data_IF_462623596991
#
_entry.id   IF_462623596991
#
_cell.length_a   1.000
_cell.length_b   1.000
_cell.length_c   1.000
_cell.angle_alpha   90.00
_cell.angle_beta   90.00
_cell.angle_gamma   90.00
#
_symmetry.space_group_name_H-M   'P 1'
#
loop_
_entity.id
_entity.type
_entity.pdbx_description
1 polymer ?
#
# COMPACT_ATOMS: atom_id res chain seq x y z
N UNK A 1 57.14 -1.04 -37.47
CA UNK A 1 56.56 -1.16 -36.19
C UNK A 1 56.43 -0.74 -34.86
N UNK A 2 54.68 -1.13 -35.12
CA UNK A 2 54.02 -0.71 -33.92
C UNK A 2 54.28 -0.22 -32.20
N UNK A 3 53.63 0.89 -31.63
CA UNK A 3 52.35 0.71 -31.23
C UNK A 3 51.59 2.18 -31.30
N UNK A 4 50.68 2.18 -31.51
CA UNK A 4 48.96 2.08 -31.09
C UNK A 4 49.23 2.76 -29.31
N UNK A 5 49.24 3.44 -28.76
CA UNK A 5 48.27 4.20 -27.50
C UNK A 5 46.82 5.22 -27.78
N UNK A 6 45.82 4.32 -27.68
CA UNK A 6 44.67 5.72 -27.78
C UNK A 6 44.34 5.82 -26.58
N UNK A 7 44.23 7.18 -25.94
CA UNK A 7 43.83 7.34 -24.52
C UNK A 7 41.68 6.68 -24.62
N UNK A 8 41.50 5.92 -23.98
CA UNK A 8 40.36 5.62 -23.29
C UNK A 8 38.96 6.39 -23.73
N UNK A 9 38.39 5.72 -24.38
CA UNK A 9 36.86 6.32 -24.87
C UNK A 9 36.34 5.84 -23.23
N UNK A 10 35.81 7.30 -23.40
CA UNK A 10 34.67 7.57 -21.85
C UNK A 10 33.81 6.82 -22.21
N UNK A 11 33.53 5.51 -21.68
CA UNK A 11 31.82 4.95 -21.07
C UNK A 11 31.57 5.25 -19.97
N UNK A 12 30.53 6.68 -20.45
CA UNK A 12 29.42 6.69 -19.95
C UNK A 12 28.39 5.89 -19.79
N UNK A 13 28.53 4.91 -19.03
CA UNK A 13 27.70 4.20 -18.38
C UNK A 13 26.37 4.92 -18.11
N UNK A 14 25.03 5.12 -18.95
CA UNK A 14 24.15 5.57 -19.02
C UNK A 14 23.15 4.61 -18.58
N UNK A 15 23.39 4.57 -16.79
CA UNK A 15 23.09 3.39 -16.26
C UNK A 15 21.45 3.79 -16.24
N UNK A 16 20.58 2.36 -17.18
CA UNK A 16 19.67 2.49 -17.39
C UNK A 16 18.30 2.69 -16.13
N UNK A 17 17.82 3.64 -15.97
CA UNK A 17 16.51 3.87 -15.41
C UNK A 17 15.51 2.74 -15.07
N UNK A 18 15.88 2.01 -13.62
CA UNK A 18 14.98 0.95 -13.71
C UNK A 18 13.80 1.28 -12.82
N UNK A 19 12.69 1.10 -13.64
CA UNK A 19 11.34 1.73 -13.05
C UNK A 19 10.87 0.76 -11.14
N UNK A 20 11.97 0.23 -11.05
CA UNK A 20 11.88 -0.26 -9.49
C UNK A 20 11.79 0.41 -8.25
N UNK A 21 11.91 1.58 -8.58
CA UNK A 21 12.36 2.51 -7.44
C UNK A 21 11.53 3.84 -7.38
N UNK A 22 10.12 3.87 -7.59
CA UNK A 22 9.66 4.72 -7.11
C UNK A 22 8.67 5.06 -5.82
N UNK A 23 9.84 4.42 -4.35
CA UNK A 23 9.43 5.07 -3.29
C UNK A 23 9.83 6.23 -3.12
N UNK A 24 8.60 7.33 -3.46
CA UNK A 24 9.17 8.67 -3.09
C UNK A 24 10.03 8.76 -1.81
N UNK A 25 11.76 9.00 -2.33
CA UNK A 25 12.39 9.44 -1.00
C UNK A 25 12.09 10.49 -0.45
N UNK A 26 11.27 10.77 1.07
CA UNK A 26 10.08 11.27 1.56
C UNK A 26 11.37 11.95 2.71
N UNK A 27 11.95 13.02 2.35
CA UNK A 27 12.69 13.53 3.02
C UNK A 27 12.14 14.35 4.39
N UNK A 28 12.57 13.95 5.75
CA UNK A 28 11.82 14.68 6.49
C UNK A 28 12.55 15.19 7.58
N UNK A 29 12.77 16.31 7.71
CA UNK A 29 13.02 17.55 8.76
C UNK A 29 12.51 17.78 10.19
N UNK A 30 13.44 17.27 11.34
CA UNK A 30 13.26 17.01 12.18
C UNK A 30 13.83 18.13 13.48
N UNK A 31 12.85 19.39 14.19
CA UNK A 31 14.08 20.37 14.98
C UNK A 31 14.04 19.81 16.19
N UNK A 32 15.17 19.48 16.12
CA UNK A 32 15.62 19.02 18.07
C UNK A 32 16.00 20.91 18.85
N UNK A 33 15.20 21.02 19.91
CA UNK A 33 15.83 22.02 21.03
C UNK A 33 17.03 22.25 21.16
N UNK A 34 17.16 23.71 21.34
CA UNK A 34 18.69 23.45 21.40
C UNK A 34 19.28 23.66 22.50
N UNK A 35 18.59 23.46 24.01
CA UNK A 35 18.86 23.30 25.21
C UNK A 35 18.53 21.55 25.10
N UNK A 36 18.49 20.52 24.23
CA UNK A 36 18.67 19.00 24.11
C UNK A 36 19.93 18.98 24.44
N UNK A 37 20.04 17.77 25.48
CA UNK A 37 21.75 17.35 25.40
C UNK A 37 21.72 15.89 24.19
N UNK A 38 23.12 15.59 24.13
CA UNK A 38 23.28 14.79 22.71
C UNK A 38 22.53 13.25 22.96
N UNK A 39 22.30 13.25 24.11
CA UNK A 39 21.30 11.78 24.63
C UNK A 39 20.28 12.24 24.85
N UNK A 40 19.34 13.49 24.85
CA UNK A 40 18.22 13.85 24.86
C UNK A 40 17.78 13.81 23.08
N UNK A 41 18.65 14.46 22.36
CA UNK A 41 18.31 14.72 20.93
C UNK A 41 18.44 13.07 20.29
N UNK A 42 19.37 12.15 20.73
CA UNK A 42 19.01 10.90 20.35
C UNK A 42 18.05 10.06 20.45
N UNK A 43 17.64 10.47 21.53
CA UNK A 43 16.10 9.44 22.06
C UNK A 43 15.34 10.18 21.13
N UNK A 44 14.96 11.26 20.97
CA UNK A 44 13.83 11.83 20.17
C UNK A 44 13.93 11.43 19.30
N UNK A 45 15.06 11.26 18.30
CA UNK A 45 15.45 10.71 16.97
C UNK A 45 14.80 9.24 16.85
N UNK A 46 15.43 8.51 17.74
CA UNK A 46 15.01 7.44 17.92
C UNK A 46 13.55 7.03 17.94
N UNK A 47 12.39 7.98 18.91
CA UNK A 47 11.55 7.92 19.17
C UNK A 47 10.51 8.33 17.93
N UNK A 48 10.94 9.20 16.98
CA UNK A 48 10.64 9.44 16.12
C UNK A 48 10.65 8.48 14.77
N UNK A 49 12.16 8.38 15.00
CA UNK A 49 11.97 6.92 13.89
C UNK A 49 11.58 5.48 13.83
N UNK A 50 11.46 4.97 15.44
CA UNK A 50 10.58 4.09 15.40
C UNK A 50 8.58 4.23 15.13
N UNK A 51 8.45 5.86 15.10
CA UNK A 51 6.95 5.62 14.90
C UNK A 51 6.50 5.79 13.50
N UNK A 52 7.62 6.34 12.87
CA UNK A 52 7.78 6.27 11.50
C UNK A 52 7.39 4.78 10.82
N UNK A 53 8.55 4.41 11.26
CA UNK A 53 8.91 2.68 10.36
C UNK A 53 7.43 1.75 11.53
N UNK A 54 6.84 1.97 12.01
CA UNK A 54 5.55 1.44 13.57
C UNK A 54 4.58 1.74 12.24
N UNK A 55 4.56 2.84 11.55
CA UNK A 55 3.19 3.34 11.03
C UNK A 55 3.27 2.82 9.53
N UNK A 56 4.81 2.77 8.79
CA UNK A 56 5.01 2.17 7.85
C UNK A 56 4.78 0.56 7.60
N UNK A 57 4.84 -0.31 8.34
CA UNK A 57 4.74 -1.32 8.86
C UNK A 57 3.22 -1.70 9.08
N UNK A 58 2.33 -0.64 9.99
CA UNK A 58 0.94 -0.95 9.62
C UNK A 58 0.38 -0.83 8.29
N UNK A 59 0.62 0.16 7.31
CA UNK A 59 0.58 0.37 6.28
C UNK A 59 0.56 -1.18 5.28
N UNK A 60 1.97 -1.35 5.31
CA UNK A 60 2.30 -2.75 4.50
C UNK A 60 1.41 -3.92 5.37
N UNK A 61 0.94 -4.05 6.32
CA UNK A 61 -0.16 -4.88 6.59
C UNK A 61 -1.24 -4.45 6.26
N UNK A 62 -1.80 -3.71 6.09
CA UNK A 62 -3.29 -2.85 5.76
C UNK A 62 -3.10 -3.52 4.42
N UNK A 63 -2.10 -2.76 3.22
CA UNK A 63 -1.90 -3.07 2.02
C UNK A 63 -1.91 -4.72 1.76
N UNK A 64 -1.47 -5.34 2.43
CA UNK A 64 -1.45 -7.14 2.27
C UNK A 64 -2.35 -7.29 2.99
N UNK A 65 -3.21 -6.87 3.65
CA UNK A 65 -4.85 -7.49 3.91
C UNK A 65 -5.85 -7.22 2.76
N UNK A 66 -5.32 -6.31 1.90
CA UNK A 66 -6.69 -5.60 0.88
C UNK A 66 -6.72 -6.62 0.22
N UNK A 67 -6.23 -7.47 -0.30
CA UNK A 67 -6.27 -8.64 -1.41
C UNK A 67 -7.40 -9.48 -0.95
N UNK A 68 -7.72 -9.56 0.60
CA UNK A 68 -9.03 -10.37 0.86
C UNK A 68 -10.63 -9.88 0.37
N UNK A 69 -11.40 -10.55 -0.51
CA UNK A 69 -12.20 -9.72 -1.01
C UNK A 69 -13.28 -9.06 -0.42
N UNK A 70 -13.38 -8.00 0.09
CA UNK A 70 -14.26 -7.06 0.73
C UNK A 70 -15.96 -7.27 0.42
N UNK A 71 -16.75 -8.50 1.51
CA UNK A 71 -18.44 -8.67 1.90
C UNK A 71 -18.85 -7.94 2.20
N UNK A 72 -20.51 -7.86 1.43
CA UNK A 72 -21.19 -6.98 2.04
C UNK A 72 -22.17 -7.93 2.81
N UNK A 73 -22.35 -7.05 3.88
CA UNK A 73 -23.47 -7.88 4.67
C UNK A 73 -24.62 -8.47 4.18
N UNK A 74 -24.84 -10.13 4.68
CA UNK A 74 -26.14 -10.75 4.26
C UNK A 74 -27.20 -10.65 4.87
N UNK A 75 -27.24 -9.86 5.79
CA UNK A 75 -28.64 -9.45 6.16
C UNK A 75 -29.08 -8.69 6.07
N UNK A 76 -28.15 -6.93 5.79
CA UNK A 76 -28.59 -6.12 4.65
C UNK A 76 -29.23 -6.11 3.74
N UNK A 77 -28.77 -7.16 2.81
CA UNK A 77 -28.90 -7.91 1.60
C UNK A 77 -30.17 -8.76 1.03
N UNK A 78 -29.91 -9.39 2.40
CA UNK A 78 -31.38 -10.45 2.68
C UNK A 78 -32.93 -9.25 2.60
N UNK A 79 -32.86 -8.43 3.73
CA UNK A 79 -33.74 -7.44 3.75
C UNK A 79 -34.37 -6.74 2.50
N UNK A 80 -33.46 -6.48 1.79
CA UNK A 80 -33.62 -5.54 0.29
C UNK A 80 -33.98 -6.58 -0.48
N UNK A 81 -33.67 -7.68 -0.31
CA UNK A 81 -34.06 -8.69 -1.53
C UNK A 81 -35.95 -9.64 -0.70
N UNK A 82 -35.97 -9.24 0.30
CA UNK A 82 -36.86 -9.79 0.93
C UNK A 82 -38.55 -8.85 0.13
N UNK A 83 -38.28 -7.68 -0.13
CA UNK A 83 -38.34 -6.14 -0.53
C UNK A 83 -39.49 -6.99 -2.08
N UNK A 84 -38.56 -7.89 -3.11
CA UNK A 84 -39.15 -8.83 -4.14
C UNK A 84 -39.49 -10.12 -3.80
N UNK A 85 -40.09 -10.36 -2.82
CA UNK A 85 -40.67 -11.63 -2.24
C UNK A 85 -39.90 -12.96 -2.37
N UNK A 86 -37.96 -12.30 -2.28
CA UNK A 86 -36.96 -13.26 -2.25
C UNK A 86 -36.36 -13.74 -0.83
N UNK A 87 -36.92 -15.22 -0.53
CA UNK A 87 -36.59 -15.45 1.11
C UNK A 87 -35.11 -16.12 1.17
N UNK A 88 -34.27 -16.17 0.19
CA UNK A 88 -33.01 -16.92 0.40
C UNK A 88 -32.13 -15.99 0.32
N UNK A 89 -31.39 -16.07 1.76
CA UNK A 89 -30.43 -15.10 2.11
C UNK A 89 -29.34 -15.19 1.06
N UNK A 90 -28.33 -14.44 0.27
CA UNK A 90 -26.95 -14.39 -0.26
C UNK A 90 -26.07 -14.65 0.43
N UNK A 91 -24.85 -15.21 0.13
CA UNK A 91 -23.81 -15.62 0.67
C UNK A 91 -22.52 -15.23 -0.14
N UNK A 92 -21.70 -15.03 0.77
CA UNK A 92 -20.31 -14.18 -0.43
C UNK A 92 -20.60 -13.38 -1.45
N UNK A 93 -21.18 -12.05 -0.80
CA UNK A 93 -21.32 -11.42 -2.19
C UNK A 93 -20.47 -10.31 -2.10
N UNK A 94 -19.49 -10.43 -2.59
CA UNK A 94 -18.17 -9.57 -2.89
C UNK A 94 -19.50 -7.65 -2.94
N UNK A 95 -18.37 -6.90 -2.10
CA UNK A 95 -18.59 -5.62 -2.67
C UNK A 95 -18.73 -5.43 -3.89
N UNK A 96 -19.84 -4.83 -4.36
CA UNK A 96 -19.81 -4.15 -6.30
C UNK A 96 -20.77 -4.93 -6.92
N UNK A 97 -20.46 -6.37 -6.16
CA UNK A 97 -21.25 -7.62 -7.06
C UNK A 97 -23.04 -7.68 -6.82
N UNK A 98 -23.15 -6.72 -6.12
CA UNK A 98 -24.69 -6.85 -5.25
C UNK A 98 -25.70 -6.99 -6.57
N UNK A 99 -25.84 -6.48 -7.61
CA UNK A 99 -26.55 -6.64 -9.12
C UNK A 99 -26.34 -7.83 -9.32
N UNK A 100 -25.24 -8.37 -9.58
CA UNK A 100 -25.13 -9.88 -9.88
C UNK A 100 -25.83 -10.89 -9.01
N UNK A 101 -25.43 -10.16 -7.55
CA UNK A 101 -26.41 -11.41 -6.47
C UNK A 101 -27.68 -11.36 -6.78
N UNK A 102 -28.02 -10.02 -7.08
CA UNK A 102 -29.84 -9.85 -7.08
C UNK A 102 -30.23 -10.25 -8.52
N UNK A 103 -29.73 -9.95 -9.59
CA UNK A 103 -29.68 -11.13 -11.01
C UNK A 103 -30.56 -12.48 -10.56
N UNK A 104 -28.93 -13.13 -9.61
CA UNK A 104 -29.37 -14.28 -9.56
C UNK A 104 -30.42 -14.90 -9.07
N UNK A 105 -30.47 -14.11 -8.12
CA UNK A 105 -31.81 -14.48 -6.80
C UNK A 105 -33.14 -14.40 -7.77
N UNK A 106 -33.32 -13.52 -8.68
CA UNK A 106 -34.13 -13.18 -9.54
C UNK A 106 -34.74 -14.71 -10.33
N UNK A 107 -34.10 -15.53 -10.85
CA UNK A 107 -33.94 -16.35 -11.76
C UNK A 107 -34.17 -17.53 -10.71
N UNK A 108 -34.21 -17.73 -9.17
CA UNK A 108 -33.99 -18.73 -8.73
C UNK A 108 -34.97 -18.59 -7.64
#
# INVERSE_FOLDING_TARGET
MSSLETPEDGTHSEEAETPAQAAAETTLTVSIPDDATEAEAAAISAAVSAHITDRQRAAAAAAAASDSPDYVDEWTMAGRLARFGKKRRPRNVERGEEWKAAARARYR
#
